data_IF_483627013346
#
_entry.id   IF_483627013346
#
_cell.length_a   1.000
_cell.length_b   1.000
_cell.length_c   1.000
_cell.angle_alpha   90.00
_cell.angle_beta   90.00
_cell.angle_gamma   90.00
#
_symmetry.space_group_name_H-M   'P 1'
#
loop_
_entity.id
_entity.type
_entity.pdbx_description
1 polymer ?
#
# COMPACT_ATOMS: atom_id res chain seq x y z
N UNK A 1 -21.63 8.33 -26.95
CA UNK A 1 -20.51 8.73 -26.54
C UNK A 1 -19.28 8.25 -27.44
N UNK A 2 -18.47 9.08 -27.43
CA UNK A 2 -17.16 8.76 -28.42
C UNK A 2 -16.64 7.65 -27.34
N UNK A 3 -16.10 6.37 -28.35
CA UNK A 3 -15.64 5.50 -27.49
C UNK A 3 -14.17 5.61 -26.99
N UNK A 4 -14.26 6.09 -25.80
CA UNK A 4 -12.79 6.64 -24.98
C UNK A 4 -12.16 4.96 -24.92
N UNK A 5 -10.95 4.68 -25.58
CA UNK A 5 -10.14 3.67 -25.27
C UNK A 5 -9.80 3.16 -23.84
N UNK A 6 -9.69 4.27 -23.31
CA UNK A 6 -9.43 4.22 -21.90
C UNK A 6 -9.95 4.46 -21.03
N UNK A 7 -9.79 3.25 -19.50
CA UNK A 7 -10.87 3.57 -18.48
C UNK A 7 -11.86 4.68 -17.62
N UNK A 8 -9.83 5.62 -17.68
CA UNK A 8 -10.23 6.73 -16.92
C UNK A 8 -9.42 7.81 -17.31
N UNK A 9 -9.34 9.21 -17.15
CA UNK A 9 -8.14 10.46 -17.79
C UNK A 9 -7.09 9.93 -16.97
N UNK A 10 -6.65 8.98 -16.04
CA UNK A 10 -5.89 9.11 -14.90
C UNK A 10 -4.73 7.76 -16.36
N UNK A 11 -5.04 7.39 -17.24
CA UNK A 11 -4.25 6.18 -18.61
C UNK A 11 -3.67 7.38 -19.30
N UNK A 12 -4.18 8.20 -19.58
CA UNK A 12 -3.16 9.12 -20.66
C UNK A 12 -2.54 10.67 -20.21
N UNK A 13 -2.96 10.76 -18.94
CA UNK A 13 -2.23 11.92 -18.30
C UNK A 13 -0.81 11.89 -18.68
N UNK A 14 -0.33 13.23 -18.70
CA UNK A 14 1.06 13.41 -18.35
C UNK A 14 1.89 12.95 -17.65
N UNK A 15 3.09 12.75 -18.08
CA UNK A 15 3.92 11.79 -16.77
C UNK A 15 4.48 12.75 -15.61
N UNK A 16 4.84 14.02 -15.81
CA UNK A 16 4.94 15.12 -14.55
C UNK A 16 4.31 15.16 -13.81
N UNK A 17 2.58 14.95 -14.32
CA UNK A 17 0.91 15.09 -13.58
C UNK A 17 0.88 13.84 -12.67
N UNK A 18 1.33 12.83 -13.67
CA UNK A 18 1.45 11.07 -12.72
C UNK A 18 1.96 11.57 -11.45
N UNK A 19 4.02 11.71 -11.82
CA UNK A 19 4.50 11.77 -10.73
C UNK A 19 4.31 12.64 -9.38
N UNK A 20 3.96 13.80 -9.56
CA UNK A 20 3.56 14.68 -8.62
C UNK A 20 1.99 13.94 -7.68
N UNK A 21 1.11 13.31 -8.50
CA UNK A 21 0.03 13.02 -8.19
C UNK A 21 0.79 11.55 -7.12
N UNK A 22 1.18 10.62 -7.67
CA UNK A 22 1.59 9.77 -6.89
C UNK A 22 2.61 9.93 -5.95
N UNK A 23 3.55 10.99 -5.76
CA UNK A 23 3.97 10.78 -4.74
C UNK A 23 3.39 12.30 -3.73
N UNK A 24 2.38 12.93 -3.86
CA UNK A 24 1.51 13.00 -2.84
C UNK A 24 0.62 12.16 -2.34
N UNK A 25 0.27 11.46 -3.12
CA UNK A 25 -0.43 10.12 -2.75
C UNK A 25 0.79 9.03 -1.93
N UNK A 26 1.46 8.99 -1.88
CA UNK A 26 2.51 8.00 -1.31
C UNK A 26 2.73 8.74 0.19
N UNK A 27 2.97 10.03 0.25
CA UNK A 27 3.45 10.60 1.40
C UNK A 27 2.09 10.84 2.13
N UNK A 28 0.96 10.89 1.62
CA UNK A 28 -0.24 10.68 2.88
C UNK A 28 -0.34 8.79 3.39
N UNK A 29 0.07 8.09 3.03
CA UNK A 29 -0.05 6.84 2.95
C UNK A 29 1.21 6.67 3.83
N UNK A 30 2.05 6.54 3.72
CA UNK A 30 3.19 7.12 4.65
C UNK A 30 3.03 7.38 6.05
N UNK A 31 2.44 8.50 5.83
CA UNK A 31 1.96 8.67 7.01
C UNK A 31 0.86 8.07 7.83
N UNK A 32 0.32 7.99 7.26
CA UNK A 32 -1.14 6.99 7.73
C UNK A 32 -0.76 5.32 8.65
N UNK A 33 -0.01 5.29 7.35
CA UNK A 33 0.84 4.16 7.75
C UNK A 33 1.45 3.96 8.98
N UNK A 34 2.40 4.51 9.05
CA UNK A 34 3.56 5.24 10.05
C UNK A 34 2.34 5.64 11.62
N UNK A 35 1.38 6.03 11.08
CA UNK A 35 0.63 6.44 12.13
C UNK A 35 -0.30 5.16 12.90
N UNK A 36 -0.91 4.27 11.68
CA UNK A 36 -2.25 3.34 12.59
C UNK A 36 -1.78 1.65 12.39
N UNK A 37 -0.23 1.75 11.44
CA UNK A 37 -0.09 -0.06 11.16
C UNK A 37 0.97 -0.09 12.55
N UNK A 38 0.52 -1.35 13.50
CA UNK A 38 2.24 -1.15 14.12
C UNK A 38 3.21 -2.04 13.92
N UNK A 39 3.84 -2.45 12.55
CA UNK A 39 4.90 -2.91 11.87
C UNK A 39 5.08 -1.67 11.18
N UNK A 40 4.36 -0.37 10.36
CA UNK A 40 4.87 0.51 9.80
C UNK A 40 5.29 1.80 10.72
N UNK A 41 4.92 1.39 12.08
CA UNK A 41 5.07 2.44 12.99
C UNK A 41 6.87 2.27 13.16
N UNK A 42 7.19 0.68 13.21
CA UNK A 42 8.63 0.07 13.58
C UNK A 42 9.62 0.62 12.36
N UNK A 43 9.31 0.25 10.86
CA UNK A 43 10.23 0.38 9.84
C UNK A 43 10.49 1.57 9.68
N UNK A 44 9.36 2.62 9.87
CA UNK A 44 9.40 3.88 9.42
C UNK A 44 9.56 4.93 10.69
N UNK A 45 10.33 4.14 11.72
CA UNK A 45 10.33 5.37 12.72
C UNK A 45 11.38 6.74 12.65
N UNK A 46 12.31 6.44 11.68
CA UNK A 46 13.32 7.52 11.32
C UNK A 46 13.10 7.81 9.76
N UNK A 47 11.99 7.51 9.27
CA UNK A 47 11.57 8.37 7.63
C UNK A 47 10.12 9.52 8.58
N UNK A 48 10.79 10.50 7.75
CA UNK A 48 9.23 11.25 7.72
C UNK A 48 9.14 11.30 6.55
N UNK A 49 7.41 10.98 6.66
CA UNK A 49 6.55 11.25 5.11
C UNK A 49 7.00 11.97 4.63
N UNK A 50 6.90 13.66 4.46
CA UNK A 50 6.92 14.95 3.85
C UNK A 50 7.76 14.39 2.88
N UNK A 51 9.14 14.56 3.80
CA UNK A 51 10.37 14.28 2.69
C UNK A 51 10.39 13.09 1.37
N UNK A 52 9.16 12.24 1.46
CA UNK A 52 9.24 11.25 0.43
C UNK A 52 8.80 12.39 -0.76
N UNK A 53 9.83 13.31 -1.71
CA UNK A 53 9.40 13.93 -2.76
C UNK A 53 9.68 13.39 -3.86
N UNK A 54 10.46 13.06 -4.26
CA UNK A 54 11.02 12.16 -5.58
C UNK A 54 11.46 10.74 -5.44
N UNK A 55 12.48 10.28 -6.54
CA UNK A 55 12.63 9.18 -6.86
C UNK A 55 13.90 8.59 -5.51
N UNK A 56 15.05 9.53 -5.44
CA UNK A 56 16.12 9.39 -4.49
C UNK A 56 15.22 9.54 -3.49
N UNK A 57 14.51 10.34 -2.74
CA UNK A 57 13.96 9.64 -1.01
C UNK A 57 13.13 8.48 -1.34
N UNK A 58 12.48 7.75 -2.63
CA UNK A 58 11.99 7.09 -2.26
C UNK A 58 12.54 5.61 -2.10
N UNK A 59 13.63 5.64 -2.92
CA UNK A 59 15.01 5.09 -2.73
C UNK A 59 15.65 4.50 -1.14
N UNK A 60 15.19 5.37 -0.65
CA UNK A 60 15.85 5.14 0.81
C UNK A 60 14.76 4.67 1.88
N UNK A 61 13.19 4.32 1.27
CA UNK A 61 12.39 3.84 2.26
C UNK A 61 12.75 1.79 2.79
N UNK A 62 12.40 1.70 3.64
CA UNK A 62 12.71 0.11 4.24
C UNK A 62 12.15 -0.55 3.07
N UNK A 63 12.78 -2.05 2.74
CA UNK A 63 11.93 -3.00 1.59
C UNK A 63 11.95 -3.74 2.96
N UNK A 64 10.76 -4.34 3.26
CA UNK A 64 9.74 -4.98 3.13
C UNK A 64 9.74 -6.30 2.86
N UNK A 65 10.97 -7.84 3.14
CA UNK A 65 10.82 -8.90 2.75
C UNK A 65 9.53 -9.68 2.72
N UNK A 66 9.15 -10.57 1.83
CA UNK A 66 8.47 -11.75 1.71
C UNK A 66 8.72 -12.81 3.02
N UNK A 67 10.33 -13.13 3.21
CA UNK A 67 10.44 -13.75 3.85
C UNK A 67 10.52 -13.44 5.99
N UNK A 68 10.32 -12.02 5.46
CA UNK A 68 9.90 -11.38 7.28
C UNK A 68 8.37 -11.80 7.46
N UNK A 69 7.90 -11.26 6.54
CA UNK A 69 6.35 -11.56 6.81
C UNK A 69 5.90 -12.90 7.56
N UNK A 70 6.45 -14.02 7.09
CA UNK A 70 6.57 -15.57 7.59
C UNK A 70 6.82 -15.16 8.98
N UNK A 71 7.59 -14.61 9.74
CA UNK A 71 8.11 -14.69 10.83
C UNK A 71 6.92 -13.56 11.81
N UNK A 72 6.72 -12.17 10.82
CA UNK A 72 5.72 -11.20 12.00
C UNK A 72 4.34 -12.06 12.13
N UNK A 73 3.77 -12.99 11.34
CA UNK A 73 2.57 -13.42 10.80
C UNK A 73 2.03 -15.20 11.94
N UNK A 74 1.74 -14.45 12.68
CA UNK A 74 2.26 -15.68 14.07
C UNK A 74 0.61 -16.07 14.60
N UNK A 75 0.32 -16.91 15.26
CA UNK A 75 -0.96 -17.10 16.13
C UNK A 75 -1.08 -15.70 17.24
N UNK A 76 -2.56 -15.06 16.70
CA UNK A 76 -2.78 -13.94 17.78
C UNK A 76 -2.47 -12.58 16.85
N UNK A 77 -1.78 -12.72 15.97
CA UNK A 77 -1.35 -11.63 14.93
C UNK A 77 -1.40 -11.96 13.70
N UNK A 78 -2.15 -11.94 12.89
CA UNK A 78 -2.21 -12.72 11.61
C UNK A 78 -2.22 -12.29 10.46
N UNK A 79 -2.08 -10.67 10.28
CA UNK A 79 -1.69 -10.03 9.54
C UNK A 79 0.03 -9.18 9.67
N UNK A 80 0.67 -9.32 10.72
CA UNK A 80 2.01 -9.33 11.00
C UNK A 80 1.64 -7.73 11.52
N UNK A 81 0.77 -7.06 11.46
CA UNK A 81 0.90 -5.47 12.08
C UNK A 81 0.61 -4.47 11.09
N UNK A 82 0.65 -5.27 9.58
CA UNK A 82 0.95 -4.64 8.36
C UNK A 82 -0.15 -3.54 8.23
N UNK A 83 -1.98 -3.72 8.70
CA UNK A 83 -2.42 -3.41 8.44
C UNK A 83 -3.27 -2.11 9.60
N UNK A 84 -3.81 -1.22 8.45
CA UNK A 84 -4.15 -0.22 9.16
C UNK A 84 -5.45 0.48 10.04
N UNK A 85 -6.17 -1.07 10.23
CA UNK A 85 -7.39 -1.32 10.81
C UNK A 85 -7.20 -2.84 11.23
N UNK A 86 -8.27 -3.00 12.61
CA UNK A 86 -8.57 -4.36 12.94
C UNK A 86 -9.10 -5.58 11.88
N UNK A 87 -8.50 -6.36 12.48
CA UNK A 87 -8.96 -7.52 10.95
C UNK A 87 -10.54 -7.66 11.15
N UNK A 88 -11.36 -7.35 12.06
CA UNK A 88 -12.58 -7.59 12.08
C UNK A 88 -13.66 -6.29 10.96
N UNK A 89 -12.46 -5.46 10.56
CA UNK A 89 -13.11 -4.32 9.68
C UNK A 89 -12.26 -4.34 8.27
N UNK A 90 -11.81 -5.76 7.92
CA UNK A 90 -11.65 -6.32 6.57
C UNK A 90 -12.88 -7.09 6.04
N UNK A 91 -12.42 -6.67 4.70
CA UNK A 91 -13.75 -7.66 3.74
C UNK A 91 -13.42 -8.61 3.83
N UNK A 92 -12.34 -9.13 3.17
CA UNK A 92 -11.83 -10.78 3.54
C UNK A 92 -9.93 -11.11 4.64
N UNK A 93 -9.38 -12.01 4.39
CA UNK A 93 -8.63 -12.69 4.79
C UNK A 93 -7.89 -13.49 3.91
N UNK A 94 -6.58 -13.37 2.77
CA UNK A 94 -6.84 -14.75 2.26
C UNK A 94 -5.61 -15.06 2.33
N UNK A 95 -5.50 -16.37 2.44
CA UNK A 95 -4.40 -17.17 2.79
C UNK A 95 -3.04 -17.50 1.36
N UNK A 96 -2.18 -17.72 0.97
CA UNK A 96 -1.54 -18.22 -0.02
C UNK A 96 -1.03 -19.11 -0.03
N UNK A 97 -0.93 -20.01 -0.40
CA UNK A 97 0.03 -21.29 -0.34
C UNK A 97 0.90 -21.89 0.18
N UNK A 98 1.74 -20.29 0.83
CA UNK A 98 2.80 -20.89 1.72
C UNK A 98 2.27 -19.87 3.13
N UNK A 99 2.63 -19.96 4.44
CA UNK A 99 1.70 -19.65 5.41
C UNK A 99 2.15 -18.11 5.43
N UNK A 100 1.59 -17.23 4.86
CA UNK A 100 0.88 -15.56 4.88
C UNK A 100 0.18 -15.41 4.50
N UNK A 101 -0.63 -14.80 5.02
CA UNK A 101 -1.86 -14.24 5.03
C UNK A 101 -1.63 -12.29 4.19
N UNK A 102 -3.11 -12.66 3.43
CA UNK A 102 -3.44 -10.87 2.54
C UNK A 102 -4.24 -10.53 2.93
N UNK A 103 -4.95 -9.13 3.25
CA UNK A 103 -5.93 -8.08 3.94
C UNK A 103 -6.34 -7.83 2.63
N UNK A 104 -7.87 -8.07 2.35
CA UNK A 104 -8.44 -7.47 1.34
C UNK A 104 -9.71 -6.10 2.37
N UNK A 105 -9.76 -5.28 1.40
CA UNK A 105 -10.15 -3.95 2.48
C UNK A 105 -11.69 -4.05 1.36
N UNK A 106 -12.35 -2.71 2.15
CA UNK A 106 -13.48 -2.30 1.49
C UNK A 106 -13.33 -1.30 0.18
N UNK A 107 -13.99 -1.24 -0.58
CA UNK A 107 -14.59 -0.55 -2.00
C UNK A 107 -14.39 -1.35 -3.21
N UNK A 108 -14.39 -0.83 -4.15
CA UNK A 108 -14.98 -1.95 -5.51
C UNK A 108 -13.92 -1.99 -5.88
N UNK A 109 -12.72 -1.33 -6.29
CA UNK A 109 -11.29 -1.63 -6.76
C UNK A 109 -10.08 -1.58 -5.51
N UNK A 110 -9.99 -2.55 -4.73
CA UNK A 110 -9.60 -2.49 -3.36
C UNK A 110 -7.74 -3.08 -3.76
N UNK A 111 -7.99 -3.81 -5.07
CA UNK A 111 -6.92 -4.05 -5.55
C UNK A 111 -6.27 -3.30 -6.36
N UNK A 112 -6.64 -2.16 -6.68
CA UNK A 112 -6.31 -1.41 -7.83
C UNK A 112 -6.16 -1.58 -9.31
N UNK A 113 -6.86 -2.19 -9.74
CA UNK A 113 -6.81 -3.39 -11.22
C UNK A 113 -7.70 -2.94 -12.24
N UNK A 114 -8.39 -1.88 -12.04
CA UNK A 114 -9.37 -1.70 -12.66
C UNK A 114 -8.62 -0.61 -14.16
N UNK A 115 -7.57 -0.50 -14.11
CA UNK A 115 -6.62 0.33 -14.95
C UNK A 115 -5.16 -0.72 -15.66
N UNK A 116 -5.76 -1.94 -15.09
CA UNK A 116 -4.71 -3.42 -15.45
C UNK A 116 -5.02 -4.10 -17.07
N UNK A 117 -5.89 -3.63 -17.84
CA UNK A 117 -6.57 -4.33 -18.80
C UNK A 117 -5.56 -3.44 -20.45
#
# INVERSE_FOLDING_TARGET
MPDNPHYDDQETRAAEAREATLFEALRARLAQAKAKAPYYREVLSDIDPAGITDRAALARLPVTRKSELVDRQAPGHTLGGLTTVPDGRLRHIYQSPGPTYDADGQGADWWRMARGL
#
